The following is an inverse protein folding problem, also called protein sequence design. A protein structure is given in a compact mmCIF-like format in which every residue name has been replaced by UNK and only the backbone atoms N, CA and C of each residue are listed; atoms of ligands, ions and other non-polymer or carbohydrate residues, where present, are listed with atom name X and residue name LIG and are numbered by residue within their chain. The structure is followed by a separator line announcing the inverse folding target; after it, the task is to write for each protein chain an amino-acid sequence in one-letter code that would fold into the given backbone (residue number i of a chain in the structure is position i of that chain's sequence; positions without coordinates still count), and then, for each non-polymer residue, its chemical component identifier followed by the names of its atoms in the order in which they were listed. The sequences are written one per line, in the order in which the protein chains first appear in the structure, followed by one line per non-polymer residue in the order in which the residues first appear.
data_IF_449791050936
#
_entry.id   IF_449791050936
#
_cell.length_a   1.000
_cell.length_b   1.000
_cell.length_c   1.000
_cell.angle_alpha   90.00
_cell.angle_beta   90.00
_cell.angle_gamma   90.00
#
_symmetry.space_group_name_H-M   'P 1'
#
loop_
_entity.id
_entity.type
_entity.pdbx_description
1 polymer ?
#
# COMPACT_ATOMS: atom_id res chain seq x y z
N UNK A 1 44.22 -88.99 12.04
CA UNK A 1 44.29 -87.16 12.28
C UNK A 1 42.64 -86.28 11.68
N UNK A 2 42.86 -86.00 12.95
CA UNK A 2 41.45 -84.69 12.99
C UNK A 2 41.54 -83.67 12.26
N UNK A 3 40.04 -83.32 11.59
CA UNK A 3 40.03 -81.88 11.29
C UNK A 3 38.77 -81.78 10.77
N UNK A 4 38.56 -81.21 12.46
CA UNK A 4 36.87 -80.53 12.34
C UNK A 4 36.12 -79.73 11.73
N UNK A 5 35.39 -79.19 10.47
CA UNK A 5 35.92 -77.57 9.87
C UNK A 5 34.12 -77.20 11.33
N UNK A 6 34.33 -75.89 11.76
CA UNK A 6 33.21 -75.33 12.36
C UNK A 6 32.91 -74.66 10.94
N UNK A 7 31.58 -74.93 11.43
CA UNK A 7 30.56 -73.85 10.63
C UNK A 7 30.47 -72.50 11.03
N UNK A 8 30.97 -71.90 10.52
CA UNK A 8 30.98 -70.08 10.84
C UNK A 8 29.10 -69.55 10.67
N UNK A 9 28.81 -68.91 12.02
CA UNK A 9 27.51 -68.21 12.14
C UNK A 9 27.16 -67.31 12.17
N UNK A 10 26.46 -66.84 10.60
CA UNK A 10 26.17 -65.73 10.09
C UNK A 10 24.92 -65.24 11.05
N UNK A 11 25.08 -64.14 12.11
CA UNK A 11 24.54 -63.28 13.02
C UNK A 11 25.28 -62.45 13.07
N UNK A 12 25.36 -60.98 12.68
CA UNK A 12 24.97 -59.47 12.72
C UNK A 12 25.05 -58.35 12.10
N UNK A 13 24.90 -58.78 10.71
CA UNK A 13 24.94 -57.63 10.03
C UNK A 13 23.56 -56.87 9.37
N UNK A 14 22.72 -56.78 10.45
CA UNK A 14 21.36 -55.85 10.13
C UNK A 14 20.53 -55.10 10.97
N UNK A 15 21.37 -54.55 12.27
CA UNK A 15 21.33 -53.61 13.44
C UNK A 15 21.65 -52.09 13.20
N UNK A 16 22.60 -51.74 12.42
CA UNK A 16 23.19 -50.54 11.73
C UNK A 16 22.86 -49.68 10.76
N UNK A 17 21.82 -49.81 9.96
CA UNK A 17 20.95 -49.04 9.16
C UNK A 17 19.82 -48.02 9.27
N UNK A 18 19.12 -48.25 10.19
CA UNK A 18 18.03 -47.84 10.75
C UNK A 18 18.34 -46.20 11.66
N UNK A 19 19.77 -45.96 12.03
CA UNK A 19 19.99 -44.54 12.83
C UNK A 19 20.36 -43.67 11.89
N UNK A 20 21.00 -43.86 10.94
CA UNK A 20 21.27 -42.86 9.75
C UNK A 20 20.36 -42.22 9.61
N UNK A 21 18.77 -42.86 9.00
CA UNK A 21 17.73 -42.59 8.13
C UNK A 21 16.84 -41.06 9.05
N UNK A 22 16.89 -41.24 10.37
CA UNK A 22 16.02 -40.57 11.30
C UNK A 22 16.70 -39.20 11.15
N UNK A 23 17.98 -39.15 11.35
CA UNK A 23 18.77 -37.94 11.57
C UNK A 23 18.72 -36.75 10.35
N UNK A 24 18.78 -37.33 9.27
CA UNK A 24 17.99 -36.87 7.89
C UNK A 24 17.35 -36.43 7.37
N UNK A 25 15.96 -36.80 8.32
CA UNK A 25 14.90 -36.58 8.20
C UNK A 25 14.47 -35.58 9.24
N UNK A 26 15.09 -35.03 10.30
CA UNK A 26 14.96 -34.10 11.39
C UNK A 26 15.69 -32.80 10.67
N UNK A 27 17.12 -32.68 9.99
CA UNK A 27 17.78 -31.61 9.35
C UNK A 27 17.10 -30.99 8.22
N UNK A 28 15.93 -31.82 7.18
CA UNK A 28 15.53 -31.55 5.91
C UNK A 28 13.99 -30.90 6.86
N UNK A 29 13.56 -30.84 7.49
CA UNK A 29 12.48 -30.00 8.39
C UNK A 29 12.74 -28.75 8.43
N UNK A 30 14.40 -28.14 9.35
CA UNK A 30 14.89 -26.88 9.44
C UNK A 30 15.22 -25.92 8.39
N UNK A 31 15.11 -26.08 7.13
CA UNK A 31 15.78 -25.53 5.93
C UNK A 31 14.64 -24.83 4.88
N UNK A 32 13.42 -25.14 5.63
CA UNK A 32 12.18 -24.69 4.31
C UNK A 32 11.29 -23.48 4.43
N UNK A 33 11.03 -23.00 5.64
CA UNK A 33 10.05 -22.16 5.68
C UNK A 33 11.08 -20.84 5.43
N UNK A 34 10.85 -20.29 4.23
CA UNK A 34 11.35 -19.02 3.80
C UNK A 34 10.07 -17.98 4.57
N UNK A 35 10.98 -16.94 5.14
CA UNK A 35 10.62 -15.91 5.82
C UNK A 35 9.05 -15.48 4.65
N UNK A 36 7.96 -15.78 4.76
CA UNK A 36 6.89 -15.01 3.86
C UNK A 36 7.13 -13.42 4.19
N UNK A 37 7.87 -12.70 3.49
CA UNK A 37 8.60 -11.66 3.44
C UNK A 37 6.82 -10.97 2.67
N UNK A 38 6.08 -9.91 4.16
CA UNK A 38 5.28 -9.68 3.88
C UNK A 38 5.10 -8.73 2.06
N UNK A 39 4.66 -8.49 1.65
CA UNK A 39 4.67 -7.96 -0.18
C UNK A 39 3.98 -6.64 0.11
N UNK A 40 4.54 -5.63 -0.10
CA UNK A 40 4.26 -4.54 0.04
C UNK A 40 4.54 -3.41 -1.04
N UNK A 41 3.67 -2.31 -1.32
CA UNK A 41 3.87 -1.37 -2.09
C UNK A 41 3.26 -0.21 -1.63
N UNK A 42 4.07 1.51 -2.29
CA UNK A 42 3.81 2.41 -1.34
C UNK A 42 4.03 3.40 -2.68
N UNK A 43 3.10 4.30 -2.25
CA UNK A 43 2.50 5.16 -2.93
C UNK A 43 3.27 6.71 -2.61
N UNK A 44 2.74 7.76 -3.61
CA UNK A 44 3.27 8.81 -3.16
C UNK A 44 1.97 9.85 -3.63
N UNK A 45 1.65 10.68 -2.83
CA UNK A 45 0.41 11.49 -2.53
C UNK A 45 1.34 12.95 -3.62
N UNK A 46 1.24 13.41 -4.37
CA UNK A 46 1.61 14.36 -5.29
C UNK A 46 0.69 15.28 -5.50
N UNK A 47 -0.34 14.81 -6.28
CA UNK A 47 -1.89 15.72 -6.60
C UNK A 47 -2.31 16.43 -5.31
N UNK A 48 -2.23 17.48 -5.09
CA UNK A 48 -3.16 18.04 -4.45
C UNK A 48 -4.00 19.17 -5.11
N UNK A 49 -5.15 19.14 -4.62
CA UNK A 49 -6.45 20.04 -4.95
C UNK A 49 -5.83 21.60 -4.64
N UNK A 50 -6.90 22.29 -5.01
CA UNK A 50 -6.91 23.86 -5.41
C UNK A 50 -7.05 24.48 -3.81
N UNK A 51 -7.99 24.32 -2.83
CA UNK A 51 -7.53 24.23 -1.48
C UNK A 51 -6.81 24.30 -1.18
N UNK A 52 -6.09 22.86 -1.16
CA UNK A 52 -4.42 22.57 -0.12
C UNK A 52 -3.25 23.00 -0.91
N UNK A 53 -3.23 23.38 -2.42
CA UNK A 53 -2.28 24.36 -2.81
C UNK A 53 -2.50 26.18 -3.01
N UNK A 54 -3.82 26.31 -2.31
CA UNK A 54 -3.93 27.59 -2.09
C UNK A 54 -3.88 27.98 -3.67
N UNK A 55 -4.30 27.49 -4.61
CA UNK A 55 -5.09 27.60 -6.14
C UNK A 55 -3.40 27.58 -6.76
N UNK A 56 -2.35 26.78 -6.33
CA UNK A 56 -0.99 27.26 -6.51
C UNK A 56 0.11 27.83 -6.06
N UNK A 57 -0.55 28.58 -5.28
CA UNK A 57 0.72 29.62 -4.26
C UNK A 57 0.84 29.06 -3.10
N UNK A 58 0.83 28.23 -2.86
CA UNK A 58 1.50 27.93 -1.46
C UNK A 58 1.08 25.97 -1.73
N UNK A 59 1.82 25.26 -0.48
CA UNK A 59 1.94 23.67 -0.37
C UNK A 59 2.18 23.17 -1.27
N UNK A 60 3.37 23.18 -2.07
CA UNK A 60 4.16 22.03 -2.59
C UNK A 60 4.27 20.42 -2.09
N UNK A 61 3.81 19.36 -2.90
CA UNK A 61 3.76 18.49 -2.50
C UNK A 61 5.04 17.96 -2.85
N UNK A 62 5.88 16.73 -2.83
CA UNK A 62 4.42 15.38 -1.64
C UNK A 62 3.72 15.67 -0.74
N UNK A 63 2.43 15.16 -0.29
CA UNK A 63 1.93 15.48 0.98
C UNK A 63 1.85 14.20 1.92
N UNK A 64 1.97 13.08 1.43
CA UNK A 64 1.80 11.86 2.21
C UNK A 64 2.64 10.85 1.64
N UNK A 65 2.88 9.63 2.06
CA UNK A 65 2.67 8.38 1.57
C UNK A 65 2.40 7.11 2.19
N UNK A 66 1.38 6.10 1.28
CA UNK A 66 0.97 5.24 1.16
C UNK A 66 1.34 3.92 1.05
N UNK A 67 1.87 3.62 2.09
CA UNK A 67 2.52 1.80 2.21
C UNK A 67 1.42 0.91 2.64
N UNK A 68 1.23 -0.03 1.33
CA UNK A 68 0.03 -1.54 1.88
C UNK A 68 1.19 -2.50 1.78
N UNK A 69 0.73 -3.03 2.77
CA UNK A 69 1.35 -4.63 3.29
C UNK A 69 0.54 -5.44 3.55
N UNK A 70 0.97 -6.56 2.30
CA UNK A 70 -0.44 -7.62 2.45
C UNK A 70 0.36 -8.47 3.29
N UNK A 71 -0.47 -8.53 4.58
CA UNK A 71 0.09 -10.04 5.72
C UNK A 71 -0.28 -11.28 5.75
N UNK A 72 -1.51 -11.61 5.15
CA UNK A 72 -2.26 -12.71 4.14
C UNK A 72 -2.45 -12.09 3.25
N UNK A 73 -3.39 -13.70 2.13
CA UNK A 73 -3.57 -13.53 1.32
C UNK A 73 -5.34 -12.34 1.16
N UNK A 74 -5.81 -12.29 2.56
CA UNK A 74 -7.06 -11.75 2.63
C UNK A 74 -6.90 -10.50 3.52
N UNK A 75 -5.33 -10.56 3.99
CA UNK A 75 -5.65 -9.32 5.44
C UNK A 75 -4.11 -8.67 4.88
N UNK A 76 -4.76 -7.09 4.74
CA UNK A 76 -3.54 -5.74 4.29
C UNK A 76 -3.54 -4.92 5.46
N UNK A 77 -2.44 -4.44 5.97
CA UNK A 77 -2.26 -3.19 6.52
C UNK A 77 -2.07 -1.81 5.88
N UNK A 78 -2.86 -0.66 5.58
CA UNK A 78 -2.46 0.59 5.36
C UNK A 78 -1.58 1.39 6.13
N UNK A 79 -0.57 1.92 5.84
CA UNK A 79 0.09 3.10 6.71
C UNK A 79 0.30 3.96 6.18
N UNK A 80 -1.04 5.10 6.37
CA UNK A 80 -0.54 6.95 5.73
C UNK A 80 0.75 7.41 6.50
N UNK A 81 1.51 8.13 6.05
CA UNK A 81 2.37 8.61 6.64
C UNK A 81 2.35 10.21 5.83
N UNK A 82 2.37 11.52 6.89
CA UNK A 82 2.64 12.29 6.47
C UNK A 82 4.01 12.86 6.22
N UNK A 83 3.96 13.71 4.97
CA UNK A 83 5.64 14.09 4.86
C UNK A 83 5.85 15.70 5.32
N UNK A 84 6.97 16.68 5.14
CA UNK A 84 7.28 17.87 5.40
C UNK A 84 7.91 18.03 3.89
N UNK A 85 7.37 19.00 3.22
CA UNK A 85 7.87 19.46 1.95
C UNK A 85 7.83 20.96 1.95
N UNK A 86 8.66 21.69 1.00
CA UNK A 86 8.57 23.07 0.91
C UNK A 86 8.51 24.05 2.12
N UNK A 87 8.58 23.70 3.06
CA UNK A 87 8.61 24.03 4.09
C UNK A 87 7.21 24.08 5.23
N UNK A 88 6.92 22.87 4.72
CA UNK A 88 5.19 22.73 5.25
C UNK A 88 5.14 21.82 5.76
N UNK A 89 4.63 21.57 7.11
CA UNK A 89 4.36 19.51 7.39
C UNK A 89 3.02 19.38 7.06
N UNK A 90 2.62 18.63 6.71
CA UNK A 90 1.24 18.27 6.06
C UNK A 90 1.11 17.40 7.51
N UNK A 91 -0.46 17.43 7.67
CA UNK A 91 -0.85 16.92 8.97
C UNK A 91 -2.03 16.26 8.62
N UNK A 92 -2.61 14.83 9.14
CA UNK A 92 -3.25 13.83 8.14
C UNK A 92 -4.51 14.24 8.94
N UNK A 93 -5.88 14.49 8.39
CA UNK A 93 -7.62 15.00 8.81
C UNK A 93 -8.19 14.27 8.78
N UNK A 94 -8.69 13.44 7.49
CA UNK A 94 -9.15 12.50 6.63
C UNK A 94 -8.50 11.89 6.40
N UNK A 95 -8.51 10.39 6.06
CA UNK A 95 -7.55 8.80 5.37
C UNK A 95 -8.98 8.36 4.42
N UNK A 96 -9.11 8.39 3.11
CA UNK A 96 -9.58 7.59 1.76
C UNK A 96 -8.78 6.58 1.04
N UNK A 97 -9.22 5.41 0.86
CA UNK A 97 -9.38 4.32 0.41
C UNK A 97 -9.75 3.73 -0.54
N UNK A 98 -9.45 3.19 -1.66
CA UNK A 98 -10.20 2.29 -2.41
C UNK A 98 -10.05 0.53 -2.48
N UNK A 99 -10.73 0.41 -1.52
CA UNK A 99 -10.17 -1.60 -1.43
C UNK A 99 -10.79 -2.04 -2.90
N UNK A 100 -10.08 -3.20 -3.21
CA UNK A 100 -9.98 -3.39 -4.18
C UNK A 100 -10.55 -4.68 -3.74
N UNK A 101 -11.92 -5.15 -3.51
CA UNK A 101 -12.44 -6.14 -3.34
C UNK A 101 -14.26 -5.76 -3.37
N UNK A 102 -14.52 -6.93 -3.61
CA UNK A 102 -16.35 -7.48 -3.63
C UNK A 102 -17.35 -6.94 -2.28
N UNK A 103 -16.37 -7.74 -1.49
CA UNK A 103 -16.69 -7.24 0.08
C UNK A 103 -15.75 -7.24 0.46
N UNK A 104 -15.77 -6.41 1.97
CA UNK A 104 -14.39 -6.29 2.50
C UNK A 104 -14.93 -5.48 4.16
N UNK A 105 -13.96 -5.72 5.32
CA UNK A 105 -14.18 -5.15 6.20
C UNK A 105 -12.69 -4.01 6.49
N UNK A 106 -13.25 -3.20 6.98
CA UNK A 106 -12.09 -2.05 7.72
C UNK A 106 -11.86 -1.92 9.24
N UNK A 107 -10.64 -1.56 10.02
CA UNK A 107 -10.88 -1.47 10.77
C UNK A 107 -9.16 -0.57 11.03
N UNK A 108 -9.99 0.45 12.29
CA UNK A 108 -8.97 1.58 12.28
C UNK A 108 -8.41 1.22 13.32
N UNK A 109 -6.67 0.85 12.87
CA UNK A 109 -5.84 0.73 13.54
C UNK A 109 -5.14 1.92 15.31
N UNK A 110 -4.25 2.72 14.66
CA UNK A 110 -3.88 3.65 15.49
C UNK A 110 -3.89 4.89 14.54
N UNK A 111 -3.46 5.96 15.17
CA UNK A 111 -3.17 7.42 14.67
C UNK A 111 -1.91 7.56 15.85
N UNK A 112 -1.13 8.09 15.30
CA UNK A 112 -0.29 9.04 15.82
C UNK A 112 0.25 10.24 15.80
N UNK A 113 1.10 11.48 16.17
CA UNK A 113 1.67 12.77 15.85
C UNK A 113 3.05 12.60 15.99
N UNK A 114 3.80 12.81 15.69
CA UNK A 114 5.20 12.87 15.34
C UNK A 114 5.99 14.56 15.80
N UNK A 115 5.14 15.34 15.62
CA UNK A 115 5.69 16.81 16.47
C UNK A 115 5.63 16.47 18.16
N UNK A 116 6.84 17.80 18.66
CA UNK A 116 6.69 18.01 20.01
C UNK A 116 5.43 18.06 20.64
N UNK A 117 5.21 17.62 21.73
CA UNK A 117 3.96 18.33 22.51
C UNK A 117 4.22 19.65 22.60
N UNK A 118 5.12 20.23 22.96
CA UNK A 118 5.25 22.16 23.10
C UNK A 118 4.32 22.25 21.10
N UNK A 119 4.07 21.70 20.09
CA UNK A 119 3.43 21.96 18.97
C UNK A 119 1.90 22.07 19.24
N UNK A 120 1.53 21.53 20.95
CA UNK A 120 0.22 21.54 20.77
C UNK A 120 -0.88 20.21 20.05
N UNK A 121 -0.23 19.61 19.68
CA UNK A 121 -1.31 18.67 18.73
C UNK A 121 -1.45 17.54 19.51
N UNK A 122 -2.19 16.70 19.45
CA UNK A 122 -2.94 15.19 19.65
C UNK A 122 -3.49 14.55 18.62
N UNK A 123 -3.35 13.12 18.70
CA UNK A 123 -3.58 12.34 18.28
C UNK A 123 -5.15 12.57 18.25
N UNK A 124 -6.37 12.72 18.11
CA UNK A 124 -7.75 12.66 17.97
C UNK A 124 -8.48 11.63 17.98
N UNK A 125 -9.64 11.27 17.84
CA UNK A 125 -10.92 9.95 17.84
C UNK A 125 -11.16 10.14 16.68
N UNK A 126 -10.26 9.02 15.59
CA UNK A 126 -11.00 8.65 14.33
C UNK A 126 -11.87 7.88 14.11
N UNK A 127 -12.93 7.72 13.47
CA UNK A 127 -14.18 7.05 12.96
C UNK A 127 -14.50 6.67 11.60
N UNK A 128 -14.96 6.12 11.41
CA UNK A 128 -15.62 5.39 10.44
C UNK A 128 -16.15 5.86 9.68
N UNK A 129 -16.35 6.66 8.95
CA UNK A 129 -17.41 7.37 7.52
C UNK A 129 -18.13 6.66 6.59
N UNK A 130 -17.34 5.23 6.94
CA UNK A 130 -17.98 4.60 5.22
C UNK A 130 -17.52 5.12 4.02
N UNK A 131 -18.74 4.78 2.87
CA UNK A 131 -18.32 5.24 1.83
C UNK A 131 -18.41 6.62 1.46
N UNK A 132 -17.41 7.64 1.41
CA UNK A 132 -17.53 9.01 1.30
C UNK A 132 -16.87 9.97 0.16
N UNK A 133 -17.06 11.19 -0.17
CA UNK A 133 -16.35 11.88 -1.51
C UNK A 133 -15.19 12.72 -1.13
N UNK A 134 -14.17 12.44 -1.79
CA UNK A 134 -13.13 13.25 -1.09
C UNK A 134 -12.83 14.56 -2.09
N UNK A 135 -13.06 16.23 -1.78
CA UNK A 135 -13.21 16.92 -3.14
C UNK A 135 -12.37 17.21 -4.03
N UNK A 136 -12.39 16.70 -5.33
CA UNK A 136 -11.90 16.60 -6.62
C UNK A 136 -11.21 15.49 -6.79
N UNK A 137 -11.38 14.51 -5.99
CA UNK A 137 -10.51 12.98 -6.13
C UNK A 137 -12.00 11.90 -6.05
N UNK A 138 -13.17 12.41 -6.56
CA UNK A 138 -14.18 11.52 -6.15
C UNK A 138 -14.53 10.66 -4.89
N UNK A 139 -15.19 9.76 -5.26
CA UNK A 139 -15.69 8.91 -4.31
C UNK A 139 -14.65 7.64 -3.39
N UNK A 140 -14.50 7.33 -2.21
CA UNK A 140 -13.55 6.02 -1.18
C UNK A 140 -14.47 5.29 -1.22
N UNK A 141 -14.41 4.28 -1.47
CA UNK A 141 -15.46 3.38 -1.18
C UNK A 141 -15.02 2.77 0.64
N UNK A 142 -13.84 3.49 1.46
CA UNK A 142 -13.75 3.21 3.00
C UNK A 142 -12.79 4.98 3.08
N UNK A 143 -13.70 5.50 4.35
CA UNK A 143 -13.15 6.63 4.53
C UNK A 143 -12.70 6.50 6.72
N UNK A 144 -12.03 7.05 6.69
CA UNK A 144 -11.27 6.97 8.00
C UNK A 144 -11.46 8.79 8.13
N UNK A 145 -12.21 9.42 9.33
CA UNK A 145 -11.90 11.10 9.67
C UNK A 145 -12.51 11.49 11.22
N UNK A 146 -13.29 12.36 11.24
CA UNK A 146 -13.61 13.26 12.19
C UNK A 146 -12.78 14.20 12.67
N UNK A 147 -11.42 14.27 12.51
CA UNK A 147 -10.91 15.01 13.38
C UNK A 147 -10.25 16.18 12.53
N UNK A 148 -9.69 17.06 13.50
CA UNK A 148 -9.69 18.92 13.13
C UNK A 148 -8.38 18.72 13.22
N UNK A 149 -7.82 20.33 13.47
CA UNK A 149 -6.29 20.66 13.13
C UNK A 149 -5.59 20.56 14.35
N UNK A 150 -6.41 20.67 15.47
CA UNK A 150 -5.47 20.76 16.58
C UNK A 150 -5.40 19.12 16.82
N UNK A 151 -6.05 18.14 16.32
CA UNK A 151 -6.66 17.18 17.23
C UNK A 151 -6.67 15.76 15.92
N UNK A 152 -4.72 16.39 15.15
CA UNK A 152 -4.76 15.32 14.03
C UNK A 152 -3.66 14.99 13.77
N UNK A 153 -3.44 13.70 13.09
CA UNK A 153 -1.86 12.65 12.91
C UNK A 153 -0.75 12.87 12.08
N UNK A 154 0.28 12.90 12.29
CA UNK A 154 1.37 12.71 11.10
C UNK A 154 1.38 11.28 10.63
N UNK A 155 0.85 9.93 11.20
CA UNK A 155 0.54 8.58 10.71
C UNK A 155 -0.71 8.25 11.25
N UNK A 156 -1.33 7.40 10.12
CA UNK A 156 -2.73 6.80 10.43
C UNK A 156 -2.28 4.86 9.95
N UNK A 157 -2.68 4.16 10.44
CA UNK A 157 -2.56 2.66 10.42
C UNK A 157 -4.45 2.30 9.97
N UNK A 158 -4.55 1.39 9.19
CA UNK A 158 -5.70 0.62 8.66
C UNK A 158 -5.61 -0.79 8.67
N UNK A 159 -6.16 -1.38 8.83
CA UNK A 159 -6.05 -2.91 8.82
C UNK A 159 -7.45 -3.23 7.80
N UNK A 160 -6.98 -3.89 7.08
CA UNK A 160 -8.58 -4.40 5.72
C UNK A 160 -8.08 -5.55 5.58
N UNK A 161 -9.48 -6.06 5.83
CA UNK A 161 -10.17 -7.58 5.15
C UNK A 161 -10.83 -7.83 4.28
N UNK A 162 -10.08 -8.79 3.09
CA UNK A 162 -10.80 -9.30 2.10
C UNK A 162 -12.07 -10.41 2.78
N UNK A 163 -13.44 -10.05 2.39
CA UNK A 163 -13.95 -11.28 2.77
C UNK A 163 -14.85 -11.90 1.71
N UNK A 164 -14.84 -11.28 0.74
CA UNK A 164 -15.30 -11.74 -0.54
C UNK A 164 -14.32 -12.78 -1.63
N UNK A 165 -12.89 -12.74 -1.44
CA UNK A 165 -11.99 -13.34 -2.07
C UNK A 165 -10.38 -12.97 -2.16
N UNK A 166 -9.61 -13.02 -2.30
CA UNK A 166 -8.20 -12.94 -2.14
C UNK A 166 -7.54 -11.83 -2.67
N UNK A 167 -6.37 -11.63 -2.49
CA UNK A 167 -5.07 -10.22 -3.21
C UNK A 167 -4.15 -11.49 -3.87
N UNK A 168 -3.58 -10.84 -4.58
CA UNK A 168 -2.64 -12.10 -4.98
C UNK A 168 -1.00 -11.06 -4.48
N UNK A 169 -1.49 -9.76 -4.62
CA UNK A 169 -0.04 -9.15 -4.06
C UNK A 169 -0.67 -7.70 -3.27
N UNK A 170 0.80 -6.96 -2.98
CA UNK A 170 -0.04 -5.82 -2.06
C UNK A 170 -0.78 -4.67 -3.05
N UNK A 171 -0.02 -4.47 -4.21
CA UNK A 171 -0.68 -3.97 -5.24
C UNK A 171 -1.94 -4.05 -5.68
N UNK A 172 -2.67 -5.23 -5.18
CA UNK A 172 -4.10 -5.87 -5.67
C UNK A 172 -5.30 -4.97 -4.18
N UNK A 173 -4.34 -4.84 -3.81
CA UNK A 173 -5.39 -4.32 -2.57
C UNK A 173 -5.86 -3.22 -2.41
N UNK A 174 -5.60 -2.03 -3.48
CA UNK A 174 -6.10 -0.78 -3.84
C UNK A 174 -6.13 -1.02 -5.17
N UNK A 175 -7.75 -0.43 -5.32
CA UNK A 175 -7.45 -0.12 -7.09
C UNK A 175 -7.11 1.31 -7.18
N UNK A 176 -6.62 1.63 -9.12
CA UNK A 176 -6.39 2.51 -9.32
C UNK A 176 -7.15 2.55 -10.94
N UNK A 177 -7.67 3.60 -11.25
CA UNK A 177 -8.24 3.66 -12.74
C UNK A 177 -9.58 4.17 -13.06
N UNK A 178 -10.19 5.02 -14.00
CA UNK A 178 -11.53 5.46 -14.43
C UNK A 178 -11.98 6.80 -13.96
N UNK A 179 -10.82 7.36 -13.26
CA UNK A 179 -11.08 8.59 -12.61
C UNK A 179 -11.20 7.94 -10.94
N UNK A 180 -10.88 6.89 -10.88
CA UNK A 180 -10.94 6.35 -8.88
C UNK A 180 -9.17 6.59 -8.90
N UNK A 181 -9.20 7.12 -7.76
CA UNK A 181 -7.55 7.00 -7.07
C UNK A 181 -7.36 5.90 -5.86
N UNK A 182 -6.42 5.33 -5.62
CA UNK A 182 -6.49 4.11 -4.91
C UNK A 182 -6.56 4.75 -3.28
N UNK A 183 -5.95 6.00 -3.15
CA UNK A 183 -5.72 6.72 -1.64
C UNK A 183 -5.69 7.85 -1.87
N UNK A 184 -6.91 8.63 -0.53
CA UNK A 184 -6.51 10.15 -0.71
C UNK A 184 -6.47 10.65 0.69
N UNK A 185 -6.18 11.82 1.50
CA UNK A 185 -6.22 12.14 2.28
C UNK A 185 -6.73 13.55 2.65
N UNK A 186 -7.52 14.26 3.06
CA UNK A 186 -7.94 15.59 3.89
C UNK A 186 -6.52 16.13 4.68
N UNK A 187 -5.91 16.89 3.71
CA UNK A 187 -4.66 17.41 4.59
C UNK A 187 -4.69 19.04 5.19
N UNK A 188 -3.91 19.12 6.46
CA UNK A 188 -3.50 20.76 7.00
C UNK A 188 -2.19 21.02 6.44
N UNK A 189 -2.19 21.72 5.88
CA UNK A 189 -0.76 22.46 5.44
C UNK A 189 -0.18 23.33 6.34
N UNK A 190 1.43 23.15 7.01
CA UNK A 190 1.05 24.28 7.93
C UNK A 190 2.64 24.35 8.13
N UNK A 191 2.76 25.80 8.28
CA UNK A 191 4.24 25.96 8.35
C UNK A 191 5.23 25.61 8.96
N UNK A 192 6.57 25.54 9.30
CA UNK A 192 7.61 25.03 10.01
C UNK A 192 8.40 26.09 10.47
N UNK A 193 8.19 25.63 12.10
CA UNK A 193 8.24 25.05 12.88
C UNK A 193 6.45 24.73 13.25
N UNK A 194 5.66 23.77 12.45
CA UNK A 194 4.38 23.66 13.16
C UNK A 194 3.68 23.04 14.38
N UNK A 195 2.94 24.91 14.83
CA UNK A 195 2.06 24.93 15.99
C UNK A 195 0.49 24.43 16.15
N UNK A 196 -0.12 23.94 16.68
CA UNK A 196 -1.36 23.75 16.72
C UNK A 196 -1.74 25.59 17.29
N UNK A 197 -1.18 26.49 17.41
CA UNK A 197 -1.93 28.01 17.38
C UNK A 197 -1.56 28.89 16.69
N UNK A 198 -0.51 28.32 15.73
CA UNK A 198 -0.75 29.31 14.38
C UNK A 198 -1.43 28.73 13.20
N UNK A 199 -2.06 27.64 13.49
CA UNK A 199 -3.18 26.99 12.51
C UNK A 199 -2.78 26.34 11.47
N UNK A 200 -3.91 26.03 10.25
CA UNK A 200 -2.65 25.96 9.21
C UNK A 200 -3.22 26.53 8.44
N UNK A 201 -1.65 27.01 7.37
CA UNK A 201 -1.76 27.95 6.37
C UNK A 201 -2.80 27.90 5.21
N UNK A 202 -2.95 25.91 5.10
CA UNK A 202 -4.06 25.59 3.83
C UNK A 202 -4.66 24.54 4.48
N UNK A 203 -5.79 24.00 3.94
CA UNK A 203 -6.45 22.98 3.94
C UNK A 203 -7.25 22.35 2.46
N UNK A 204 -7.17 20.95 2.70
CA UNK A 204 -7.54 20.43 1.15
C UNK A 204 -7.70 19.03 1.19
N UNK A 205 -7.41 18.46 -0.07
CA UNK A 205 -7.53 17.08 0.13
C UNK A 205 -5.79 16.89 -0.53
N UNK A 206 -5.25 15.69 -0.60
CA UNK A 206 -3.72 15.35 -2.13
C UNK A 206 -4.47 13.61 -2.29
N UNK A 207 -4.18 13.09 -3.23
CA UNK A 207 -4.14 11.96 -3.67
C UNK A 207 -3.04 11.23 -4.57
N UNK A 208 -2.86 10.06 -4.88
CA UNK A 208 -1.72 9.47 -5.86
C UNK A 208 -2.78 9.69 -6.96
N UNK A 209 -1.60 10.11 -7.53
CA UNK A 209 -1.45 10.22 -9.38
C UNK A 209 -2.08 8.96 -10.13
N UNK A 210 -2.34 9.20 -10.71
CA UNK A 210 -2.45 7.66 -11.66
C UNK A 210 -1.35 7.64 -12.61
N UNK A 211 -1.52 6.15 -12.57
CA UNK A 211 0.08 5.58 -13.79
C UNK A 211 0.18 6.45 -14.53
N UNK A 212 1.26 6.69 -15.00
CA UNK A 212 1.81 7.17 -16.50
C UNK A 212 1.20 6.34 -17.48
N UNK A 213 1.19 4.92 -17.09
CA UNK A 213 0.74 3.59 -18.15
C UNK A 213 -0.19 3.72 -18.47
N UNK A 214 -1.14 4.80 -17.89
CA UNK A 214 -2.70 4.69 -18.62
C UNK A 214 -2.54 5.91 -19.61
N UNK A 215 -2.04 6.86 -19.62
CA UNK A 215 -2.01 8.02 -20.43
C UNK A 215 -0.37 7.50 -21.89
N UNK A 216 0.29 6.59 -21.10
CA UNK A 216 1.14 5.72 -22.71
C UNK A 216 0.17 4.82 -23.05
N UNK A 217 -0.70 4.12 -22.64
CA UNK A 217 -1.26 3.24 -23.39
C UNK A 217 -2.51 3.94 -24.14
N UNK A 218 -3.45 5.27 -23.86
CA UNK A 218 -3.61 5.71 -24.36
C UNK A 218 -2.92 6.19 -25.80
N UNK A 219 -1.66 7.05 -25.22
CA UNK A 219 -0.89 7.86 -26.56
C UNK A 219 -0.55 7.05 -27.81
N UNK A 220 -0.25 5.69 -26.99
CA UNK A 220 0.27 4.25 -27.87
C UNK A 220 -1.18 3.59 -28.45
N UNK A 221 -2.17 3.41 -28.42
CA UNK A 221 -2.86 3.42 -28.95
C UNK A 221 -3.45 4.76 -29.91
N UNK A 222 -3.50 6.15 -29.66
CA UNK A 222 -3.90 7.20 -30.82
C UNK A 222 -2.55 6.71 -31.86
N UNK A 223 -1.12 6.59 -31.66
CA UNK A 223 -0.09 6.67 -32.52
C UNK A 223 -0.30 4.80 -33.01
N UNK A 224 -1.27 3.97 -32.55
CA UNK A 224 -1.49 2.54 -33.63
C UNK A 224 -2.46 2.89 -34.68
N UNK A 225 -3.34 3.71 -34.28
CA UNK A 225 -4.57 4.39 -34.87
C UNK A 225 -4.08 5.31 -35.59
N UNK A 226 -3.35 6.28 -36.02
CA UNK A 226 -2.61 7.18 -36.99
C UNK A 226 -1.64 6.62 -37.89
N UNK A 227 -1.37 5.37 -37.47
CA UNK A 227 -0.44 4.80 -38.22
C UNK A 227 -0.96 3.80 -39.55
N UNK A 228 -2.00 3.31 -39.08
CA UNK A 228 -2.99 1.95 -39.66
C UNK A 228 -3.88 3.39 -40.80
N UNK A 229 -4.01 4.23 -40.51
CA UNK A 229 -4.73 5.44 -41.14
C UNK A 229 -4.03 6.18 -42.30
N UNK A 230 -2.67 6.23 -41.95
CA UNK A 230 -1.60 6.25 -42.95
C UNK A 230 -1.62 5.17 -44.23
N UNK A 231 -1.38 4.06 -43.64
CA UNK A 231 -1.42 3.08 -44.69
C UNK A 231 -2.74 2.61 -45.87
N UNK A 232 -3.85 2.93 -45.24
CA UNK A 232 -4.84 2.99 -46.01
C UNK A 232 -4.92 3.83 -47.34
N UNK A 233 -4.04 5.16 -47.14
CA UNK A 233 -4.09 6.25 -47.75
C UNK A 233 -3.25 5.82 -49.37
N UNK A 234 -2.08 5.16 -48.36
CA UNK A 234 -1.45 4.56 -49.60
C UNK A 234 -1.71 3.68 -50.39
N UNK A 235 -2.57 2.86 -50.32
CA UNK A 235 -2.95 2.03 -51.04
C UNK A 235 -4.18 2.30 -52.31
N UNK A 236 -4.77 3.39 -52.07
CA UNK A 236 -5.38 4.24 -52.93
C UNK A 236 -4.86 5.17 -53.59
N UNK A 237 -3.86 5.50 -53.90
CA UNK A 237 -2.99 6.38 -54.70
C UNK A 237 -2.11 5.57 -55.57
N UNK A 238 -2.30 3.96 -55.75
CA UNK A 238 -1.10 3.03 -56.70
C UNK A 238 -2.61 2.56 -57.69
N UNK A 239 -3.41 3.68 -58.36
CA UNK A 239 -3.91 3.37 -59.77
C UNK A 239 -3.92 4.08 -60.69
#
# INVERSE_FOLDING_TARGET
MNQRMEGITMSQKVKGFWFFGALAGLLMLGMGAKPALADSVTYVMTMGNAGLTNHGTCCPGPYANVTVTLTSATTATVTITSLDTGGYTYLLGEVGVNVNASSFTAAFGSASNSLPASAGFSAGTWTDEGSKNMDGFGTFNQVFGGVQFNNTATSVTITLTNTGGTWSSAGDVLVSGGGVFPAAVHSYACLNPCTAAEGATSTGFATVPEPASIALLGTGMLAIAGAIRRRKKQTVVAQ
#
